data_IF_766081357121
#
_entry.id   IF_766081357121
#
_cell.length_a   1.000
_cell.length_b   1.000
_cell.length_c   1.000
_cell.angle_alpha   90.00
_cell.angle_beta   90.00
_cell.angle_gamma   90.00
#
_symmetry.space_group_name_H-M   'P 1'
#
loop_
_entity.id
_entity.type
_entity.pdbx_description
1 polymer ?
#
# COMPACT_ATOMS: atom_id res chain seq x y z
N UNK A 1 63.11 10.07 -3.83
CA UNK A 1 63.15 10.05 -5.37
C UNK A 1 61.39 10.05 -5.37
N UNK A 2 60.95 11.33 -5.39
CA UNK A 2 59.71 11.48 -5.35
C UNK A 2 58.57 11.30 -6.21
N UNK A 3 57.73 10.17 -6.50
CA UNK A 3 56.59 10.85 -7.63
C UNK A 3 55.42 10.75 -7.09
N UNK A 4 55.02 12.58 -7.19
CA UNK A 4 53.65 13.14 -7.20
C UNK A 4 52.99 12.78 -8.08
N UNK A 5 51.46 12.36 -7.83
CA UNK A 5 49.77 11.55 -8.67
C UNK A 5 49.04 13.16 -8.58
N UNK A 6 49.14 14.52 -9.34
CA UNK A 6 48.31 15.54 -9.51
C UNK A 6 46.71 14.39 -9.47
N UNK A 7 46.00 15.04 -8.61
CA UNK A 7 44.74 14.77 -8.84
C UNK A 7 44.30 16.45 -9.54
N UNK A 8 43.99 16.06 -10.77
CA UNK A 8 43.74 17.36 -11.44
C UNK A 8 42.97 16.71 -12.91
N UNK A 9 42.65 15.44 -12.57
CA UNK A 9 41.37 15.50 -13.55
C UNK A 9 39.89 14.49 -13.30
N UNK A 10 39.10 15.44 -13.26
CA UNK A 10 37.28 15.27 -13.17
C UNK A 10 37.07 14.01 -14.22
N UNK A 11 35.89 12.93 -13.54
CA UNK A 11 35.69 12.08 -14.33
C UNK A 11 34.64 12.93 -15.45
N UNK A 12 35.33 11.81 -16.87
CA UNK A 12 34.67 12.05 -17.88
C UNK A 12 33.42 11.57 -18.48
N UNK A 13 32.61 11.64 -18.29
CA UNK A 13 31.03 10.93 -18.44
C UNK A 13 31.09 10.13 -19.77
N UNK A 14 31.34 9.24 -19.75
CA UNK A 14 31.08 8.19 -20.82
C UNK A 14 29.74 7.84 -20.43
N UNK A 15 28.70 7.19 -21.22
CA UNK A 15 27.12 6.75 -20.79
C UNK A 15 27.63 5.53 -20.12
N UNK A 16 27.04 5.19 -19.27
CA UNK A 16 25.90 4.32 -18.65
C UNK A 16 25.13 3.94 -17.41
N UNK A 17 25.34 5.44 -16.56
CA UNK A 17 24.60 5.09 -15.00
C UNK A 17 23.56 6.32 -14.81
N UNK A 18 22.14 6.45 -14.84
CA UNK A 18 21.83 7.44 -14.55
C UNK A 18 21.17 7.00 -13.04
N UNK A 19 21.65 7.95 -11.86
CA UNK A 19 21.17 7.55 -10.67
C UNK A 19 19.80 8.62 -10.75
N UNK A 20 18.35 8.18 -10.42
CA UNK A 20 17.36 9.27 -10.58
C UNK A 20 17.72 9.87 -9.26
N UNK A 21 17.91 10.89 -8.72
CA UNK A 21 18.06 12.21 -7.73
C UNK A 21 16.62 12.70 -7.75
N UNK A 22 16.09 12.44 -6.65
CA UNK A 22 14.98 12.80 -6.22
C UNK A 22 15.34 14.45 -5.88
N UNK A 23 15.38 15.43 -6.71
CA UNK A 23 15.70 16.82 -6.34
C UNK A 23 14.02 17.22 -5.99
N UNK A 24 14.48 16.86 -4.58
CA UNK A 24 13.17 17.93 -3.34
C UNK A 24 13.37 19.09 -3.12
N UNK A 25 13.24 19.92 -4.32
CA UNK A 25 12.82 21.38 -3.99
C UNK A 25 11.55 21.75 -3.41
N UNK A 26 11.70 22.01 -2.26
CA UNK A 26 11.72 22.67 -1.13
C UNK A 26 12.24 22.21 0.12
N UNK A 27 13.51 23.02 0.38
CA UNK A 27 14.08 23.39 1.83
C UNK A 27 14.96 24.76 2.36
N UNK A 28 15.11 25.45 1.06
CA UNK A 28 15.69 27.16 1.56
C UNK A 28 14.69 27.99 1.50
N UNK A 29 14.12 27.98 2.87
CA UNK A 29 13.21 28.98 3.57
C UNK A 29 13.15 28.82 4.89
N UNK A 30 14.00 28.20 5.41
CA UNK A 30 14.10 28.90 7.06
C UNK A 30 15.55 29.47 7.67
N UNK A 31 16.52 29.79 6.74
CA UNK A 31 18.08 30.20 7.29
C UNK A 31 18.48 31.39 6.53
N UNK A 32 17.40 32.27 6.76
CA UNK A 32 18.09 33.78 6.95
C UNK A 32 18.10 34.30 8.11
N UNK A 33 18.91 35.12 8.61
CA UNK A 33 19.07 36.11 10.26
C UNK A 33 17.92 37.66 9.41
N UNK A 34 17.37 37.58 10.34
CA UNK A 34 16.74 38.70 9.61
C UNK A 34 16.87 39.45 10.80
N UNK A 35 18.54 40.46 9.98
CA UNK A 35 18.56 41.77 10.98
C UNK A 35 18.30 42.93 10.00
N UNK A 36 16.69 43.01 10.63
CA UNK A 36 15.59 44.17 10.27
C UNK A 36 16.05 45.45 11.22
N UNK A 37 16.85 46.47 10.78
CA UNK A 37 16.95 47.53 11.12
C UNK A 37 15.68 48.22 11.41
N UNK A 38 15.69 48.97 12.65
CA UNK A 38 14.38 49.04 12.95
C UNK A 38 13.57 50.94 11.64
N UNK A 39 12.47 51.11 12.06
CA UNK A 39 11.60 51.69 11.11
C UNK A 39 10.20 51.93 11.55
N UNK A 40 9.65 53.18 12.37
CA UNK A 40 8.64 53.50 13.32
C UNK A 40 6.91 53.90 13.00
N UNK A 41 6.33 52.70 12.87
CA UNK A 41 4.97 53.34 12.40
C UNK A 41 4.04 52.62 13.37
N UNK A 42 4.60 52.78 14.66
CA UNK A 42 3.28 52.49 15.49
C UNK A 42 2.12 53.44 15.22
N UNK A 43 1.28 52.26 14.51
CA UNK A 43 0.15 52.68 14.81
C UNK A 43 -0.64 51.99 16.26
N UNK A 44 -1.84 52.50 17.24
CA UNK A 44 -2.20 51.87 18.12
C UNK A 44 -2.64 50.73 18.24
N UNK A 45 -2.19 50.26 19.75
CA UNK A 45 -2.87 48.84 20.47
C UNK A 45 -4.19 48.45 19.78
N UNK A 46 -4.61 47.75 19.21
CA UNK A 46 -5.75 46.53 18.98
C UNK A 46 -5.69 45.77 20.05
N UNK A 47 -6.16 46.23 20.82
CA UNK A 47 -6.92 45.21 22.01
C UNK A 47 -7.59 44.04 21.32
N UNK A 48 -7.12 42.99 21.51
CA UNK A 48 -7.13 41.58 21.55
C UNK A 48 -8.70 41.72 22.01
N UNK A 49 -9.87 41.43 21.20
CA UNK A 49 -11.11 41.50 21.92
C UNK A 49 -11.49 40.08 22.06
N UNK A 50 -11.35 38.80 23.40
CA UNK A 50 -12.25 38.02 23.37
C UNK A 50 -13.62 37.42 23.48
N UNK A 51 -13.96 38.77 22.76
CA UNK A 51 -15.59 38.08 21.79
C UNK A 51 -15.64 37.12 20.75
N UNK A 52 -14.76 36.73 20.24
CA UNK A 52 -14.59 36.05 19.38
C UNK A 52 -14.46 34.60 19.43
N UNK A 53 -14.13 34.14 20.98
CA UNK A 53 -14.21 32.65 21.72
C UNK A 53 -15.41 32.72 22.15
N UNK A 54 -16.25 33.45 22.02
CA UNK A 54 -18.06 33.35 22.31
C UNK A 54 -18.68 32.59 20.68
N UNK A 55 -17.68 31.66 20.16
CA UNK A 55 -18.62 30.92 19.10
C UNK A 55 -19.69 30.13 19.76
N UNK A 56 -20.71 30.60 19.38
CA UNK A 56 -22.08 29.96 19.85
C UNK A 56 -21.71 28.48 19.56
N UNK A 57 -22.03 27.25 20.89
CA UNK A 57 -22.02 25.86 20.94
C UNK A 57 -22.12 25.52 19.50
N UNK A 58 -22.07 25.39 18.45
CA UNK A 58 -22.52 24.42 17.34
C UNK A 58 -23.51 23.95 17.96
N UNK A 59 -25.00 23.87 17.70
CA UNK A 59 -25.97 22.94 17.92
C UNK A 59 -25.21 21.37 17.52
N UNK A 60 -25.38 20.73 18.67
CA UNK A 60 -25.03 19.61 17.43
C UNK A 60 -25.91 18.88 16.50
N UNK A 61 -25.13 18.43 15.45
CA UNK A 61 -25.94 17.80 14.52
C UNK A 61 -27.26 16.81 14.69
N UNK A 62 -28.33 18.22 14.54
CA UNK A 62 -29.81 17.46 15.07
C UNK A 62 -29.91 16.26 13.83
N UNK A 63 -30.25 14.91 14.40
CA UNK A 63 -30.07 13.89 13.62
C UNK A 63 -31.73 14.29 13.01
N UNK A 64 -31.47 13.82 11.49
CA UNK A 64 -32.32 13.64 11.02
C UNK A 64 -34.17 13.45 10.66
N UNK A 65 -34.70 13.57 10.83
CA UNK A 65 -35.67 13.19 10.91
C UNK A 65 -36.68 12.37 10.07
N UNK A 66 -37.75 11.52 10.10
CA UNK A 66 -38.21 10.99 8.94
C UNK A 66 -38.65 11.21 7.90
N UNK A 67 -39.24 12.77 8.15
CA UNK A 67 -39.84 13.59 7.36
C UNK A 67 -38.56 14.46 6.64
N UNK A 68 -37.68 14.58 7.03
CA UNK A 68 -36.10 14.67 6.42
C UNK A 68 -36.07 14.30 5.20
N UNK A 69 -36.11 12.77 5.66
CA UNK A 69 -35.92 11.59 4.79
C UNK A 69 -36.74 11.87 3.94
N UNK A 70 -37.68 11.29 4.18
CA UNK A 70 -38.88 11.12 2.70
C UNK A 70 -38.69 12.42 1.60
N UNK A 71 -39.02 13.78 2.25
CA UNK A 71 -38.79 14.80 1.66
C UNK A 71 -37.82 14.74 0.43
N UNK A 72 -36.81 14.30 0.96
CA UNK A 72 -35.29 14.84 0.44
C UNK A 72 -34.80 13.43 -0.81
N UNK A 73 -36.06 12.80 -0.57
CA UNK A 73 -35.56 11.27 -1.66
C UNK A 73 -34.30 10.15 -0.77
N UNK A 74 -34.47 8.87 -0.48
CA UNK A 74 -33.71 8.24 0.30
C UNK A 74 -32.18 8.43 -0.37
N UNK A 75 -31.53 9.39 -0.90
CA UNK A 75 -30.57 9.72 -1.60
C UNK A 75 -30.03 11.10 -1.10
N UNK A 76 -30.42 12.09 0.21
CA UNK A 76 -29.50 13.15 0.06
C UNK A 76 -28.47 12.74 1.35
N UNK A 77 -27.36 12.82 0.27
CA UNK A 77 -25.78 12.89 0.50
C UNK A 77 -25.57 13.83 0.78
N UNK A 78 -25.42 14.16 2.45
CA UNK A 78 -25.62 15.86 3.29
C UNK A 78 -23.87 16.14 2.66
N UNK A 79 -24.50 17.37 2.00
CA UNK A 79 -23.21 18.61 1.15
C UNK A 79 -22.01 19.14 2.07
N UNK A 80 -22.59 18.60 3.28
CA UNK A 80 -21.02 18.87 4.81
C UNK A 80 -19.96 17.86 4.51
N UNK A 81 -20.66 16.62 4.24
CA UNK A 81 -19.30 15.86 4.25
C UNK A 81 -19.67 14.19 3.86
N UNK A 82 -19.84 14.53 1.90
CA UNK A 82 -19.21 12.62 1.51
C UNK A 82 -18.36 12.21 1.84
N UNK A 83 -17.23 12.68 2.81
CA UNK A 83 -16.31 12.03 3.79
C UNK A 83 -16.28 11.09 4.80
N UNK A 84 -17.17 11.89 5.73
CA UNK A 84 -18.01 10.56 6.84
C UNK A 84 -19.39 9.74 6.28
N UNK A 85 -20.01 10.61 5.16
CA UNK A 85 -20.72 9.09 4.73
C UNK A 85 -20.18 8.21 3.72
N UNK A 86 -18.90 8.02 3.50
CA UNK A 86 -18.50 7.21 2.91
C UNK A 86 -17.70 6.42 4.17
N UNK A 87 -17.20 6.84 5.64
CA UNK A 87 -16.88 5.84 6.49
C UNK A 87 -17.71 5.43 7.10
N UNK A 88 -18.97 6.01 7.31
CA UNK A 88 -19.85 5.10 8.16
C UNK A 88 -20.75 3.99 7.28
N UNK A 89 -20.25 3.57 6.08
CA UNK A 89 -20.68 2.74 5.00
C UNK A 89 -19.81 1.34 5.04
N UNK A 90 -18.86 1.10 6.14
CA UNK A 90 -18.04 0.54 6.60
C UNK A 90 -18.87 -1.59 6.70
N UNK A 91 -20.12 -1.37 6.09
CA UNK A 91 -20.90 -2.62 6.14
C UNK A 91 -21.62 -2.65 4.98
N UNK A 92 -21.56 -2.11 4.08
CA UNK A 92 -22.28 -1.70 2.76
C UNK A 92 -21.23 -1.55 1.20
N UNK A 93 -20.29 -2.42 1.76
CA UNK A 93 -19.72 -2.47 -0.07
C UNK A 93 -20.45 -2.85 -0.84
N UNK A 94 -21.63 -3.78 -0.48
CA UNK A 94 -22.78 -4.19 -1.37
C UNK A 94 -23.24 -2.71 -2.26
N UNK A 95 -23.38 -1.52 -1.71
CA UNK A 95 -24.29 -0.64 -2.28
C UNK A 95 -22.93 0.23 -3.68
N UNK A 96 -21.57 -0.02 -3.50
CA UNK A 96 -20.87 0.46 -4.41
C UNK A 96 -20.69 -0.44 -5.58
N UNK A 97 -21.15 -1.54 -5.50
CA UNK A 97 -21.09 -3.20 -6.54
C UNK A 97 -19.57 -3.48 -6.35
N UNK A 98 -19.35 -3.61 -5.10
CA UNK A 98 -17.39 -4.31 -5.01
C UNK A 98 -18.00 -5.84 -4.48
N UNK A 99 -18.80 -6.11 -4.17
CA UNK A 99 -19.23 -7.72 -3.45
C UNK A 99 -18.82 -8.47 -4.10
N UNK A 100 -19.23 -8.76 -6.20
CA UNK A 100 -18.54 -9.89 -6.87
C UNK A 100 -17.26 -9.48 -7.13
N UNK A 101 -16.56 -8.19 -7.53
CA UNK A 101 -15.00 -8.20 -7.25
C UNK A 101 -14.78 -8.88 -6.11
N UNK A 102 -14.75 -8.58 -5.04
CA UNK A 102 -14.41 -8.91 -3.38
C UNK A 102 -14.23 -10.53 -3.55
N UNK A 103 -15.79 -10.88 -3.86
CA UNK A 103 -16.05 -12.59 -4.00
C UNK A 103 -14.96 -13.13 -5.33
N UNK A 104 -14.57 -12.72 -5.83
CA UNK A 104 -13.37 -12.85 -7.59
C UNK A 104 -12.05 -12.99 -6.70
N UNK A 105 -11.56 -11.82 -5.85
CA UNK A 105 -10.52 -11.69 -5.43
C UNK A 105 -10.48 -12.60 -4.63
N UNK A 106 -11.59 -13.22 -3.21
CA UNK A 106 -11.26 -14.32 -2.36
C UNK A 106 -11.28 -15.47 -3.20
N UNK A 107 -12.27 -15.81 -4.05
CA UNK A 107 -11.95 -17.43 -5.04
C UNK A 107 -10.06 -17.11 -5.44
N UNK A 108 -10.05 -16.18 -6.35
CA UNK A 108 -8.42 -16.65 -6.50
C UNK A 108 -7.89 -16.42 -5.05
N UNK A 109 -7.50 -15.84 -4.10
CA UNK A 109 -6.45 -16.65 -3.38
C UNK A 109 -7.05 -17.86 -2.70
N UNK A 110 -8.51 -18.16 -2.61
CA UNK A 110 -8.83 -19.64 -2.51
C UNK A 110 -7.99 -20.60 -3.30
N UNK A 111 -7.94 -20.46 -4.84
CA UNK A 111 -7.60 -21.10 -5.80
C UNK A 111 -5.85 -21.38 -5.71
N UNK A 112 -5.53 -20.02 -5.07
CA UNK A 112 -3.74 -20.03 -5.64
C UNK A 112 -3.51 -20.67 -3.79
N UNK A 113 -4.25 -20.64 -3.21
CA UNK A 113 -4.16 -21.48 -1.20
C UNK A 113 -3.87 -22.99 -1.96
N UNK A 114 -4.90 -23.55 -2.47
CA UNK A 114 -4.94 -24.90 -3.05
C UNK A 114 -3.86 -25.12 -3.79
N UNK A 115 -3.27 -24.42 -4.67
CA UNK A 115 -2.40 -24.32 -5.87
C UNK A 115 -1.06 -24.99 -4.89
N UNK A 116 -0.90 -23.53 -4.30
CA UNK A 116 0.32 -24.00 -2.56
C UNK A 116 0.84 -24.81 -2.12
N UNK A 117 -0.60 -25.13 -1.76
CA UNK A 117 -0.54 -26.96 -0.88
C UNK A 117 -0.04 -27.89 -1.91
N UNK A 118 -1.01 -28.02 -3.14
CA UNK A 118 -0.77 -28.80 -3.79
C UNK A 118 1.00 -28.49 -4.33
N UNK A 119 1.25 -27.94 -5.02
CA UNK A 119 3.13 -27.24 -4.70
C UNK A 119 3.95 -28.37 -3.75
N UNK A 120 3.43 -27.50 -2.15
CA UNK A 120 4.36 -28.22 -1.19
C UNK A 120 4.15 -29.66 -1.21
N UNK A 121 3.04 -29.65 -1.18
CA UNK A 121 2.85 -31.76 -1.16
C UNK A 121 3.75 -32.56 -2.01
N UNK A 122 3.75 -31.65 -3.24
CA UNK A 122 4.76 -32.15 -4.84
C UNK A 122 6.30 -32.17 -4.19
N UNK A 123 6.78 -31.45 -3.93
CA UNK A 123 7.97 -31.20 -2.99
C UNK A 123 8.23 -32.14 -2.24
N UNK A 124 7.36 -32.56 -1.13
CA UNK A 124 7.51 -33.87 0.11
C UNK A 124 7.49 -34.91 -0.87
N UNK A 125 6.46 -35.08 -1.41
CA UNK A 125 6.56 -36.41 -2.40
C UNK A 125 7.94 -37.13 -3.07
N UNK A 126 8.25 -35.80 -4.18
CA UNK A 126 9.46 -35.89 -4.38
C UNK A 126 10.61 -36.26 -3.78
N UNK A 127 11.00 -35.63 -2.46
CA UNK A 127 11.81 -35.94 -1.39
C UNK A 127 11.78 -37.38 -0.93
N UNK A 128 10.42 -37.24 -0.51
CA UNK A 128 10.15 -39.30 -0.29
C UNK A 128 10.28 -40.09 -1.20
N UNK A 129 9.62 -40.12 -2.69
CA UNK A 129 10.86 -40.87 -3.22
C UNK A 129 11.57 -41.08 -3.59
N UNK A 130 12.30 -40.40 -3.69
CA UNK A 130 14.43 -40.10 -3.73
C UNK A 130 14.73 -40.81 -2.00
N UNK A 131 14.18 -40.34 -0.61
CA UNK A 131 14.48 -41.17 0.26
C UNK A 131 13.71 -43.21 -0.29
N UNK A 132 13.24 -43.40 -0.59
CA UNK A 132 12.17 -44.59 -0.37
C UNK A 132 13.17 -45.77 -1.89
N UNK A 133 13.91 -45.06 -2.76
CA UNK A 133 14.47 -45.74 -3.67
C UNK A 133 15.94 -45.45 -2.51
N UNK A 134 16.55 -44.81 -2.00
CA UNK A 134 17.60 -45.16 -1.27
C UNK A 134 17.47 -46.44 -0.17
N UNK A 135 16.26 -45.83 0.80
CA UNK A 135 15.89 -47.27 1.39
C UNK A 135 15.78 -48.73 1.00
N UNK A 136 15.20 -48.51 0.03
CA UNK A 136 15.01 -50.25 -1.16
C UNK A 136 16.14 -50.14 -1.41
N UNK A 137 17.87 -49.62 -2.00
CA UNK A 137 18.67 -49.81 -1.90
C UNK A 137 19.76 -50.11 -0.72
N UNK A 138 18.81 -50.23 0.35
CA UNK A 138 19.78 -49.89 1.30
C UNK A 138 20.95 -49.12 1.87
N UNK A 139 20.20 -48.28 1.67
CA UNK A 139 21.17 -46.79 2.08
C UNK A 139 22.24 -46.39 1.08
N UNK A 140 22.26 -46.89 -0.22
CA UNK A 140 23.13 -46.71 -1.30
C UNK A 140 22.56 -45.15 -1.78
N UNK A 141 23.41 -44.52 -1.77
CA UNK A 141 23.20 -43.07 -2.15
C UNK A 141 22.91 -42.81 -4.05
N UNK A 142 22.32 -41.77 -4.31
CA UNK A 142 21.48 -41.45 -5.33
C UNK A 142 22.57 -41.70 -6.52
N UNK A 143 22.52 -42.09 -7.51
CA UNK A 143 23.61 -41.88 -8.44
C UNK A 143 23.19 -40.33 -8.95
N UNK A 144 24.62 -39.92 -9.90
CA UNK A 144 24.67 -38.23 -10.19
C UNK A 144 23.27 -38.17 -11.23
N UNK A 145 23.06 -38.88 -11.88
CA UNK A 145 22.00 -38.65 -13.17
C UNK A 145 20.47 -38.71 -12.21
N UNK A 146 20.47 -38.97 -10.86
CA UNK A 146 19.28 -39.18 -10.16
C UNK A 146 19.05 -38.37 -9.44
N UNK A 147 20.27 -37.52 -8.64
CA UNK A 147 20.17 -36.66 -7.73
C UNK A 147 20.25 -35.73 -8.61
N UNK A 148 20.43 -34.96 -9.98
CA UNK A 148 20.25 -34.14 -10.81
C UNK A 148 18.75 -33.97 -11.17
N UNK A 149 18.28 -34.98 -11.39
CA UNK A 149 16.92 -35.29 -11.77
C UNK A 149 15.99 -34.49 -10.60
N UNK A 150 16.12 -35.21 -9.30
CA UNK A 150 15.86 -34.63 -8.43
C UNK A 150 15.73 -33.38 -7.84
N UNK A 151 17.18 -32.58 -8.53
CA UNK A 151 17.57 -31.30 -8.03
C UNK A 151 16.32 -30.11 -9.28
N UNK A 152 16.37 -30.72 -10.15
CA UNK A 152 15.74 -30.35 -11.71
C UNK A 152 14.42 -30.08 -11.47
N UNK A 153 13.65 -31.38 -10.92
CA UNK A 153 12.02 -31.38 -10.12
C UNK A 153 11.90 -30.32 -9.33
N UNK A 154 12.66 -30.53 -8.13
CA UNK A 154 12.66 -29.58 -7.24
C UNK A 154 12.39 -28.16 -7.16
N UNK A 155 13.60 -27.99 -8.53
CA UNK A 155 13.83 -26.30 -9.34
C UNK A 155 12.38 -26.12 -9.95
N UNK A 156 11.62 -27.13 -10.33
CA UNK A 156 10.83 -26.54 -11.70
C UNK A 156 9.24 -26.34 -10.34
N UNK A 157 9.23 -27.39 -9.59
CA UNK A 157 8.58 -26.75 -7.98
C UNK A 157 8.61 -25.63 -7.69
N UNK A 158 9.67 -24.88 -7.43
CA UNK A 158 9.96 -23.67 -6.74
C UNK A 158 9.48 -22.47 -7.98
N UNK A 159 10.02 -23.22 -9.33
CA UNK A 159 9.36 -21.87 -10.11
C UNK A 159 8.11 -21.64 -10.43
N UNK A 160 7.28 -23.14 -10.50
CA UNK A 160 5.69 -22.94 -10.30
C UNK A 160 5.14 -21.81 -9.10
N UNK A 161 5.71 -22.23 -8.26
CA UNK A 161 5.12 -21.35 -6.97
C UNK A 161 5.57 -19.55 -7.13
N UNK A 162 6.64 -19.54 -7.69
CA UNK A 162 7.12 -18.36 -8.06
C UNK A 162 5.69 -17.78 -8.76
N UNK A 163 5.50 -18.84 -10.13
CA UNK A 163 4.66 -17.99 -11.44
C UNK A 163 3.11 -17.87 -10.51
N UNK A 164 2.38 -18.97 -10.21
CA UNK A 164 1.52 -18.90 -9.06
C UNK A 164 1.36 -17.42 -8.37
N UNK A 165 2.66 -16.82 -7.56
CA UNK A 165 2.75 -15.79 -6.64
C UNK A 165 2.47 -14.47 -8.19
N UNK A 166 3.20 -14.71 -9.17
CA UNK A 166 2.99 -13.64 -9.78
C UNK A 166 1.66 -13.87 -10.70
N UNK A 167 1.22 -14.95 -10.96
CA UNK A 167 -0.44 -15.07 -11.21
C UNK A 167 -1.11 -14.19 -10.51
N UNK A 168 -1.20 -14.52 -9.17
CA UNK A 168 -2.29 -14.07 -8.24
C UNK A 168 -2.21 -12.77 -8.54
N UNK A 169 -0.83 -11.89 -8.54
CA UNK A 169 -0.71 -10.57 -8.58
C UNK A 169 -1.35 -9.88 -9.82
N UNK A 170 -0.83 -10.39 -10.80
CA UNK A 170 -1.87 -10.35 -11.73
C UNK A 170 -3.22 -10.54 -12.45
N UNK A 171 -3.61 -11.17 -11.60
CA UNK A 171 -5.14 -11.34 -11.67
C UNK A 171 -5.89 -10.43 -10.83
N UNK A 172 -5.48 -10.38 -9.46
CA UNK A 172 -5.75 -9.34 -8.41
C UNK A 172 -5.47 -7.51 -8.77
N UNK A 173 -4.53 -7.46 -9.34
CA UNK A 173 -4.00 -6.13 -10.18
C UNK A 173 -5.07 -5.92 -11.47
N UNK A 174 -5.43 -7.35 -12.09
CA UNK A 174 -6.19 -6.98 -13.38
C UNK A 174 -7.79 -6.21 -12.96
N UNK A 175 -8.68 -7.27 -11.48
CA UNK A 175 -9.41 -6.60 -11.14
C UNK A 175 -10.02 -5.82 -10.64
N UNK A 176 -8.63 -4.83 -9.78
CA UNK A 176 -8.30 -3.44 -9.50
C UNK A 176 -8.80 -2.63 -10.11
N UNK A 177 -8.27 -2.83 -11.92
CA UNK A 177 -8.13 -2.13 -13.14
C UNK A 177 -9.74 -1.86 -13.02
N UNK A 178 -10.33 -2.97 -13.41
CA UNK A 178 -11.51 -2.94 -13.67
C UNK A 178 -12.82 -2.64 -13.02
N UNK A 179 -12.44 -2.13 -11.95
CA UNK A 179 -12.84 -0.94 -10.62
C UNK A 179 -13.33 0.55 -11.22
N UNK A 180 -14.59 0.60 -11.20
CA UNK A 180 -15.00 2.09 -12.04
C UNK A 180 -14.28 3.00 -10.68
N UNK A 181 -13.95 4.36 -11.19
CA UNK A 181 -13.08 5.26 -10.61
C UNK A 181 -13.36 5.80 -9.33
N UNK A 182 -14.66 5.94 -9.16
CA UNK A 182 -15.90 6.34 -7.65
C UNK A 182 -15.18 5.10 -6.72
N UNK A 183 -15.15 3.69 -7.13
CA UNK A 183 -15.24 3.17 -6.38
C UNK A 183 -13.69 2.82 -5.90
N UNK A 184 -12.79 3.10 -6.91
CA UNK A 184 -10.76 3.62 -6.72
C UNK A 184 -11.18 4.06 -5.54
N UNK A 185 -11.51 5.52 -5.78
CA UNK A 185 -11.57 7.12 -5.07
C UNK A 185 -11.83 6.49 -3.21
N UNK A 186 -13.02 5.76 -3.28
CA UNK A 186 -13.79 5.31 -2.21
C UNK A 186 -12.35 4.50 -1.55
N UNK A 187 -11.22 3.28 -2.04
CA UNK A 187 -10.65 2.64 -1.43
C UNK A 187 -9.55 3.27 -1.08
N UNK A 188 -9.08 4.30 -1.62
CA UNK A 188 -7.79 5.00 -1.34
C UNK A 188 -8.09 5.77 -0.53
N UNK A 189 -9.63 6.37 0.49
CA UNK A 189 -9.65 7.61 0.84
C UNK A 189 -9.71 6.66 2.47
N UNK A 190 -10.55 5.03 2.28
CA UNK A 190 -10.51 3.93 3.45
C UNK A 190 -8.94 4.08 3.33
N UNK A 191 -7.80 3.68 2.42
CA UNK A 191 -6.81 3.51 3.06
C UNK A 191 -6.05 4.58 3.63
N UNK A 192 -6.27 5.44 3.09
CA UNK A 192 -5.61 6.80 3.83
C UNK A 192 -6.54 6.63 5.60
N UNK A 193 -7.71 6.64 5.50
CA UNK A 193 -8.39 6.53 7.01
C UNK A 193 -7.79 5.18 7.95
N UNK A 194 -7.82 4.41 7.20
CA UNK A 194 -7.14 3.37 8.19
C UNK A 194 -5.70 3.28 8.63
N UNK A 195 -4.76 3.90 7.63
CA UNK A 195 -3.64 4.40 8.25
C UNK A 195 -3.69 5.23 9.22
N UNK A 196 -4.51 6.61 8.89
CA UNK A 196 -4.24 7.09 10.63
C UNK A 196 -4.87 6.79 11.57
N UNK A 197 -6.03 6.17 11.40
CA UNK A 197 -6.86 5.26 12.52
C UNK A 197 -6.10 4.13 13.17
N UNK A 198 -4.45 3.60 12.59
CA UNK A 198 -3.79 2.69 12.79
C UNK A 198 -2.83 3.47 14.25
N UNK A 199 -2.15 4.88 13.38
CA UNK A 199 -1.26 5.39 14.44
C UNK A 199 -1.17 6.08 15.13
N UNK A 200 -2.97 6.79 15.25
CA UNK A 200 -3.67 6.99 16.64
C UNK A 200 -4.03 5.90 17.78
N UNK A 201 -3.96 4.78 17.25
CA UNK A 201 -3.68 3.32 18.13
C UNK A 201 -2.44 3.30 19.14
N UNK A 202 -1.68 3.66 18.67
CA UNK A 202 0.16 3.42 18.87
C UNK A 202 0.70 4.26 20.10
N UNK A 203 -0.53 5.12 20.27
CA UNK A 203 0.01 6.20 21.81
C UNK A 203 0.25 5.37 23.15
N UNK A 204 1.34 5.47 23.73
CA UNK A 204 1.57 5.08 24.63
C UNK A 204 0.86 4.86 26.14
#
# INVERSE_FOLDING_TARGET
MDQNFSISQGPVFGAGYMPYFYQAGKFLLYDLPQTGSKSPNFSEISRYDFTSDLVSKRNWPRSPTVEDIVSRGYFAIPESEPETAIILDKKHTSKLGLDDVISQIRSRYHIYKNNMYEIELGKCHAMNSSHSVVADRGGVCLNSKEAYGLTKNLRELYEQQRDERRSLWADVSKLKLLLPEQAQNYLSSYRKVSILENLEGEQP
#
